data_IF_069936958019
#
_entry.id   IF_069936958019
#
_cell.length_a   1.000
_cell.length_b   1.000
_cell.length_c   1.000
_cell.angle_alpha   90.00
_cell.angle_beta   90.00
_cell.angle_gamma   90.00
#
_symmetry.space_group_name_H-M   'P 1'
#
loop_
_entity.id
_entity.type
_entity.pdbx_description
1 polymer ?
#
# COMPACT_ATOMS: atom_id res chain seq x y z
N UNK A 1 9.47 0.87 11.00
CA UNK A 1 8.64 -0.21 9.67
C UNK A 1 9.44 0.19 8.72
N UNK A 2 10.45 -1.13 7.48
CA UNK A 2 10.76 -0.41 6.20
C UNK A 2 10.27 0.05 5.19
N UNK A 3 10.36 1.25 4.55
CA UNK A 3 9.32 1.68 3.04
C UNK A 3 9.09 0.41 2.61
N UNK A 4 7.49 0.46 1.92
CA UNK A 4 7.46 -0.19 1.30
C UNK A 4 8.16 0.08 -0.32
N UNK A 5 8.40 -1.27 -1.00
CA UNK A 5 9.05 -1.19 -2.82
C UNK A 5 7.87 -1.12 -3.99
N UNK A 6 8.37 -0.48 -4.72
CA UNK A 6 7.73 -0.89 -6.54
C UNK A 6 7.51 -2.12 -6.15
N UNK A 7 6.26 -2.65 -7.04
CA UNK A 7 6.13 -4.00 -6.95
C UNK A 7 5.51 -5.10 -5.93
N UNK A 8 5.26 -4.22 -4.20
CA UNK A 8 5.13 -5.10 -3.45
C UNK A 8 3.68 -5.05 -3.15
N UNK A 9 3.06 -6.28 -2.80
CA UNK A 9 1.80 -5.57 -2.14
C UNK A 9 1.51 -5.25 -0.85
N UNK A 10 0.76 -4.15 -0.60
CA UNK A 10 0.46 -3.54 0.34
C UNK A 10 -1.26 -3.20 1.25
N UNK A 11 -1.30 -2.95 2.36
CA UNK A 11 -2.48 -2.61 2.79
C UNK A 11 -3.07 -1.06 3.33
N UNK A 12 -3.45 -1.24 3.50
CA UNK A 12 -4.32 0.61 4.42
C UNK A 12 -6.03 0.38 4.40
N UNK A 13 -6.14 0.94 5.37
CA UNK A 13 -7.39 1.55 6.01
C UNK A 13 -7.95 2.40 5.22
N UNK A 14 -9.50 2.42 4.59
CA UNK A 14 -10.02 3.24 3.94
C UNK A 14 -11.83 3.16 4.34
N UNK A 15 -12.08 4.21 4.79
CA UNK A 15 -13.51 3.80 4.96
C UNK A 15 -14.08 3.11 5.86
N UNK A 16 -13.37 2.87 6.87
CA UNK A 16 -13.38 1.45 7.94
C UNK A 16 -13.04 0.12 6.96
N UNK A 17 -12.47 -0.38 6.13
CA UNK A 17 -12.16 -1.72 5.30
C UNK A 17 -10.92 -1.30 5.28
N UNK A 18 -10.49 -2.64 5.33
CA UNK A 18 -8.85 -3.35 4.70
C UNK A 18 -9.02 -2.87 3.36
N UNK A 19 -8.41 -2.01 3.22
CA UNK A 19 -7.54 -2.53 1.45
C UNK A 19 -6.51 -2.62 1.20
N UNK A 20 -6.19 -3.26 -0.08
CA UNK A 20 -5.07 -3.99 -0.94
C UNK A 20 -4.54 -3.05 -1.93
N UNK A 21 -3.25 -3.25 -2.38
CA UNK A 21 -2.89 -3.22 -3.61
C UNK A 21 -1.66 -3.44 -4.02
N UNK A 22 -1.17 -2.71 -5.27
CA UNK A 22 0.39 -3.00 -5.59
C UNK A 22 1.08 -1.46 -5.48
N UNK A 23 2.28 -1.43 -4.77
CA UNK A 23 3.05 -0.53 -5.06
C UNK A 23 3.86 -0.14 -6.51
N UNK A 24 3.12 0.90 -7.47
CA UNK A 24 3.56 1.24 -8.67
C UNK A 24 4.71 2.46 -8.65
N UNK A 25 4.12 3.70 -7.30
CA UNK A 25 5.46 4.45 -7.81
C UNK A 25 5.89 4.65 -6.04
N UNK A 26 6.49 5.39 -5.69
CA UNK A 26 7.11 5.99 -4.07
C UNK A 26 7.40 7.59 -4.76
N UNK A 27 6.83 8.68 -4.21
CA UNK A 27 7.29 9.78 -4.45
C UNK A 27 7.83 10.49 -3.23
N UNK A 28 8.46 11.28 -3.59
CA UNK A 28 9.78 12.42 -2.06
C UNK A 28 8.76 12.54 -1.43
N UNK A 29 7.91 12.91 -1.43
CA UNK A 29 6.46 13.87 -0.96
C UNK A 29 6.07 12.81 0.61
N UNK A 30 6.56 11.56 0.35
CA UNK A 30 6.27 10.29 0.91
C UNK A 30 4.99 9.94 0.70
N UNK A 31 3.85 10.49 -0.11
CA UNK A 31 3.29 9.42 -0.95
C UNK A 31 3.57 8.24 -1.76
N UNK A 32 2.58 7.39 -1.84
CA UNK A 32 2.51 6.44 -2.80
C UNK A 32 1.20 5.79 -3.11
N UNK A 33 1.84 5.46 -4.67
CA UNK A 33 0.86 5.17 -5.94
C UNK A 33 0.79 3.65 -5.54
N UNK A 34 -0.49 3.28 -5.37
CA UNK A 34 -0.91 2.10 -5.41
C UNK A 34 -1.94 1.50 -6.10
N UNK A 35 -1.66 0.06 -6.94
CA UNK A 35 -2.85 -0.47 -7.96
C UNK A 35 -3.22 -1.11 -7.13
N UNK A 36 -5.02 -0.95 -7.19
CA UNK A 36 -5.86 -2.16 -6.63
C UNK A 36 -5.91 -3.18 -7.86
N UNK A 37 -6.92 -4.34 -7.22
CA UNK A 37 -7.10 -5.63 -7.93
C UNK A 37 -7.93 -5.21 -9.32
N UNK A 38 -8.83 -4.02 -8.88
CA UNK A 38 -9.71 -3.52 -10.15
C UNK A 38 -9.16 -3.01 -11.54
N UNK A 39 -7.47 -2.93 -10.80
CA UNK A 39 -6.83 -1.97 -11.78
C UNK A 39 -6.92 -0.25 -11.87
N UNK A 40 -7.61 0.19 -11.10
CA UNK A 40 -7.43 1.45 -10.56
C UNK A 40 -6.22 2.20 -9.61
N UNK A 41 -5.98 3.26 -9.80
CA UNK A 41 -4.50 3.58 -9.23
C UNK A 41 -5.43 4.68 -8.18
N UNK A 42 -4.46 4.65 -6.91
CA UNK A 42 -4.57 6.05 -5.75
C UNK A 42 -3.31 5.54 -4.84
N UNK A 43 -3.37 7.18 -4.37
CA UNK A 43 -2.21 7.88 -4.03
C UNK A 43 -2.71 7.65 -2.24
N UNK A 44 -1.68 7.22 -1.54
CA UNK A 44 -1.59 6.43 -0.26
C UNK A 44 -0.90 6.94 0.71
N UNK A 45 -1.28 8.00 1.81
CA UNK A 45 0.20 8.27 2.56
C UNK A 45 0.77 7.14 2.90
N UNK A 46 2.28 7.03 2.98
CA UNK A 46 3.16 5.94 3.41
C UNK A 46 2.67 5.83 4.99
N UNK A 47 2.33 6.91 5.71
CA UNK A 47 2.14 6.26 7.14
C UNK A 47 1.02 5.30 7.84
N UNK A 48 0.16 5.52 6.61
CA UNK A 48 -1.29 4.42 6.28
C UNK A 48 -0.97 3.00 6.08
N UNK A 49 0.30 2.87 5.51
CA UNK A 49 0.28 2.05 4.79
C UNK A 49 1.08 0.51 5.72
N UNK A 50 0.40 -0.66 5.64
CA UNK A 50 1.29 -1.26 6.38
C UNK A 50 1.46 -3.24 5.39
N UNK A 51 2.23 -3.43 6.40
CA UNK A 51 2.56 -5.17 5.41
C UNK A 51 1.63 -6.08 6.51
N UNK A 52 1.05 -6.89 6.10
CA UNK A 52 0.46 -7.68 6.53
C UNK A 52 1.53 -8.75 7.05
N UNK A 53 2.21 -9.01 8.11
CA UNK A 53 3.11 -10.08 8.49
C UNK A 53 2.63 -10.77 8.07
N UNK A 54 3.11 -12.46 6.82
CA UNK A 54 2.58 -13.60 7.10
C UNK A 54 3.21 -13.91 8.41
N UNK A 55 1.51 -14.11 9.18
CA UNK A 55 1.67 -14.74 10.56
C UNK A 55 1.86 -16.37 9.62
N UNK A 56 3.63 -16.95 10.03
CA UNK A 56 3.48 -17.95 9.83
C UNK A 56 2.71 -18.63 10.38
N UNK A 57 2.26 -19.79 10.23
CA UNK A 57 1.17 -21.02 10.35
C UNK A 57 2.43 -22.34 10.91
#
# INVERSE_FOLDING_TARGET
MRKPEVGERVWWKASGEAQSGVVIAIRRDGTTTVRRDDGSELDVGLDRIYRRERVKS
#
